data_IF_090596933488
#
_entry.id   IF_090596933488
#
_cell.length_a   1.000
_cell.length_b   1.000
_cell.length_c   1.000
_cell.angle_alpha   90.00
_cell.angle_beta   90.00
_cell.angle_gamma   90.00
#
_symmetry.space_group_name_H-M   'P 1'
#
loop_
_entity.id
_entity.type
_entity.pdbx_description
1 polymer ?
#
# COMPACT_ATOMS: atom_id res chain seq x y z
N UNK A 1 -28.85 -42.00 38.96
CA UNK A 1 -29.36 -40.74 39.85
C UNK A 1 -28.37 -39.61 39.59
N UNK A 2 -29.22 -38.30 39.31
CA UNK A 2 -29.50 -37.03 39.11
C UNK A 2 -27.83 -36.42 40.02
N UNK A 3 -27.35 -35.25 39.29
CA UNK A 3 -27.47 -33.77 39.51
C UNK A 3 -26.33 -33.23 38.43
N UNK A 4 -26.48 -32.50 37.45
CA UNK A 4 -27.32 -31.16 37.08
C UNK A 4 -26.14 -30.06 38.10
N UNK A 5 -25.82 -29.38 37.09
CA UNK A 5 -25.98 -27.56 37.67
C UNK A 5 -25.12 -26.63 36.08
N UNK A 6 -25.30 -26.62 35.26
CA UNK A 6 -26.27 -25.27 35.18
C UNK A 6 -25.18 -24.04 36.12
N UNK A 7 -25.09 -23.08 35.00
CA UNK A 7 -26.24 -21.86 34.21
C UNK A 7 -24.64 -20.74 34.11
N UNK A 8 -24.54 -20.09 32.76
CA UNK A 8 -25.24 -18.91 32.72
C UNK A 8 -24.40 -18.46 31.16
N UNK A 9 -25.44 -17.68 30.14
CA UNK A 9 -24.82 -16.97 29.25
C UNK A 9 -25.46 -15.07 29.48
N UNK A 10 -24.14 -14.07 28.90
CA UNK A 10 -24.56 -13.04 28.35
C UNK A 10 -24.66 -12.95 26.75
N UNK A 11 -25.55 -12.47 26.20
CA UNK A 11 -25.79 -12.07 24.94
C UNK A 11 -26.02 -10.30 24.62
N UNK A 12 -25.12 -9.90 23.74
CA UNK A 12 -25.47 -8.74 23.00
C UNK A 12 -25.76 -7.18 23.83
N UNK A 13 -25.55 -6.01 23.38
CA UNK A 13 -25.90 -5.64 22.36
C UNK A 13 -24.99 -4.42 21.87
N UNK A 14 -25.04 -3.86 20.44
CA UNK A 14 -24.23 -2.79 19.66
C UNK A 14 -25.28 -1.43 19.71
N UNK A 15 -23.92 -0.55 19.40
CA UNK A 15 -24.41 1.05 19.12
C UNK A 15 -23.28 1.94 18.65
N UNK A 16 -22.95 1.60 17.10
CA UNK A 16 -23.01 2.89 16.22
C UNK A 16 -22.61 4.18 16.60
N UNK A 17 -21.77 4.78 15.53
CA UNK A 17 -21.40 5.73 15.04
C UNK A 17 -22.35 7.35 15.69
N UNK A 18 -21.28 8.73 15.76
CA UNK A 18 -21.27 9.98 15.30
C UNK A 18 -20.02 10.56 15.22
N UNK A 19 -19.95 11.54 14.36
CA UNK A 19 -19.52 12.49 13.54
C UNK A 19 -19.20 13.71 15.04
N UNK A 20 -18.06 14.26 14.77
CA UNK A 20 -18.19 15.88 15.06
C UNK A 20 -17.78 17.21 14.04
N UNK A 21 -18.37 17.92 13.27
CA UNK A 21 -18.25 18.78 12.40
C UNK A 21 -17.92 20.22 13.79
N UNK A 22 -17.02 20.56 12.72
CA UNK A 22 -16.21 21.92 13.81
C UNK A 22 -16.43 22.89 12.75
N UNK A 23 -17.28 24.01 12.11
CA UNK A 23 -16.79 25.15 11.68
C UNK A 23 -17.25 26.34 12.31
N UNK A 24 -16.58 27.66 12.65
CA UNK A 24 -16.91 28.77 13.16
C UNK A 24 -17.34 29.86 12.22
N UNK A 25 -17.93 30.96 12.84
CA UNK A 25 -18.47 32.44 12.69
C UNK A 25 -18.23 32.50 11.49
N UNK A 26 -18.80 33.40 10.82
CA UNK A 26 -19.72 35.30 11.22
C UNK A 26 -20.51 35.67 10.25
N UNK A 27 -21.13 36.44 11.14
CA UNK A 27 -21.51 38.35 9.89
C UNK A 27 -22.01 38.00 9.00
N UNK A 28 -23.61 37.97 8.26
CA UNK A 28 -24.25 39.95 8.77
C UNK A 28 -24.25 40.51 7.79
N UNK A 29 -24.82 40.88 6.65
CA UNK A 29 -25.84 42.26 6.31
C UNK A 29 -24.92 42.55 5.32
N UNK A 30 -25.54 43.48 4.39
CA UNK A 30 -25.57 44.64 3.18
C UNK A 30 -24.99 45.34 3.11
N UNK A 31 -24.63 45.72 1.31
CA UNK A 31 -25.39 47.29 0.87
C UNK A 31 -25.03 47.19 -0.29
N UNK A 32 -25.55 48.28 -1.13
CA UNK A 32 -25.65 48.44 -2.70
C UNK A 32 -24.59 49.21 -3.22
N UNK A 33 -24.62 49.60 -5.08
CA UNK A 33 -24.65 50.60 -6.03
C UNK A 33 -23.13 51.29 -6.13
N UNK A 34 -23.23 50.69 -7.44
CA UNK A 34 -22.84 51.43 -8.73
C UNK A 34 -21.50 52.56 -8.70
N UNK A 35 -20.65 52.88 -9.14
CA UNK A 35 -20.58 53.94 -9.88
C UNK A 35 -19.37 53.91 -11.27
N UNK A 36 -19.71 54.44 -12.39
CA UNK A 36 -18.84 54.29 -13.11
C UNK A 36 -18.03 55.84 -13.02
N UNK A 37 -16.74 55.34 -13.60
CA UNK A 37 -16.08 56.67 -15.01
C UNK A 37 -14.03 56.05 -15.21
N UNK A 38 -13.85 56.13 -16.31
CA UNK A 38 -12.59 56.07 -16.76
C UNK A 38 -11.32 56.84 -16.57
N UNK A 39 -10.41 56.55 -16.41
CA UNK A 39 -9.17 57.07 -17.65
C UNK A 39 -8.14 56.07 -17.37
N UNK A 40 -7.85 55.59 -18.69
CA UNK A 40 -6.45 55.99 -19.67
C UNK A 40 -5.32 55.52 -18.84
N UNK A 41 -4.62 54.37 -18.97
CA UNK A 41 -3.21 54.03 -19.38
C UNK A 41 -2.87 53.43 -20.52
N UNK A 42 -2.13 53.87 -21.40
CA UNK A 42 -1.84 52.90 -22.88
C UNK A 42 -0.68 52.52 -22.84
N UNK A 43 -0.76 50.86 -21.96
CA UNK A 43 0.35 50.53 -22.03
C UNK A 43 0.57 49.73 -23.42
N UNK A 44 1.71 49.23 -23.67
CA UNK A 44 1.61 48.25 -25.02
C UNK A 44 1.82 46.94 -24.48
N UNK A 45 0.74 46.56 -23.87
CA UNK A 45 0.84 44.83 -23.77
C UNK A 45 0.85 44.23 -24.95
N UNK A 46 2.77 43.67 -24.57
CA UNK A 46 2.95 42.42 -25.37
C UNK A 46 1.65 41.34 -25.30
N UNK A 47 1.35 40.97 -26.65
CA UNK A 47 0.62 40.22 -26.76
C UNK A 47 1.51 38.79 -26.02
N UNK A 48 0.47 37.90 -25.03
CA UNK A 48 0.65 36.93 -24.45
C UNK A 48 0.99 35.89 -25.44
N UNK A 49 0.82 35.91 -26.40
CA UNK A 49 0.96 34.79 -27.95
C UNK A 49 2.44 34.78 -28.25
N UNK A 50 3.02 35.86 -28.10
CA UNK A 50 4.53 36.56 -28.87
C UNK A 50 5.45 36.16 -27.33
N UNK A 51 4.47 35.45 -26.26
CA UNK A 51 5.69 34.94 -25.41
C UNK A 51 5.59 33.38 -25.32
N UNK A 52 4.12 32.96 -26.05
CA UNK A 52 3.66 31.53 -26.01
C UNK A 52 5.20 31.02 -27.41
N UNK A 53 4.80 31.68 -28.26
CA UNK A 53 5.72 31.70 -29.25
C UNK A 53 7.01 31.58 -29.52
N UNK A 54 7.98 32.59 -28.75
CA UNK A 54 9.40 32.25 -28.24
C UNK A 54 9.38 31.02 -27.87
N UNK A 55 8.74 30.46 -26.29
CA UNK A 55 9.00 29.77 -25.42
C UNK A 55 8.87 28.35 -26.54
N UNK A 56 7.84 28.44 -27.58
CA UNK A 56 7.93 27.12 -28.61
C UNK A 56 9.13 26.83 -29.34
N UNK A 57 9.14 27.81 -29.86
CA UNK A 57 10.37 28.18 -31.06
C UNK A 57 12.09 27.56 -29.94
N UNK A 58 12.38 27.90 -28.68
CA UNK A 58 13.42 27.69 -27.71
C UNK A 58 13.39 26.51 -27.51
N UNK A 59 12.08 25.01 -27.59
CA UNK A 59 11.98 23.68 -27.48
C UNK A 59 12.63 23.33 -28.74
N UNK A 60 12.19 23.65 -29.70
CA UNK A 60 12.43 22.97 -31.31
C UNK A 60 13.89 22.82 -31.84
N UNK A 61 14.08 23.76 -31.20
CA UNK A 61 16.15 24.06 -31.43
C UNK A 61 16.82 23.25 -30.34
N UNK A 62 16.30 22.18 -29.52
CA UNK A 62 16.93 20.86 -28.88
C UNK A 62 16.55 19.69 -28.97
N UNK A 63 15.94 19.59 -29.87
CA UNK A 63 15.31 18.37 -29.91
C UNK A 63 16.47 17.69 -31.10
N UNK A 64 17.76 17.62 -30.75
CA UNK A 64 18.86 17.23 -31.55
C UNK A 64 19.99 16.74 -30.74
N UNK A 65 19.58 16.60 -28.97
CA UNK A 65 20.56 15.96 -28.19
C UNK A 65 19.58 15.20 -27.64
N UNK A 66 20.14 13.72 -27.71
CA UNK A 66 19.71 12.92 -26.95
C UNK A 66 20.09 12.32 -25.38
N UNK A 67 20.28 13.43 -24.64
CA UNK A 67 20.79 13.06 -23.35
C UNK A 67 20.09 11.78 -23.15
N UNK A 68 21.25 10.99 -23.21
CA UNK A 68 21.58 9.05 -22.36
C UNK A 68 20.71 9.49 -21.19
N UNK A 69 19.71 9.43 -20.56
CA UNK A 69 19.01 9.13 -19.20
C UNK A 69 19.93 8.65 -19.19
N UNK A 70 21.38 8.85 -17.54
CA UNK A 70 21.40 8.34 -16.66
C UNK A 70 20.58 8.04 -15.80
N UNK A 71 19.79 6.64 -16.27
CA UNK A 71 18.81 5.78 -15.38
C UNK A 71 19.62 5.22 -14.15
N UNK A 72 19.56 6.23 -13.20
CA UNK A 72 19.93 5.50 -12.02
C UNK A 72 19.04 4.27 -11.51
N UNK A 73 18.82 3.67 -12.45
CA UNK A 73 18.21 2.20 -11.31
C UNK A 73 18.75 0.80 -11.70
N UNK A 74 20.44 1.03 -11.52
CA UNK A 74 21.25 0.38 -11.98
C UNK A 74 20.98 -1.46 -11.37
N UNK A 75 19.89 -1.73 -10.18
CA UNK A 75 19.42 -2.52 -9.41
C UNK A 75 18.50 -3.09 -8.80
N UNK A 76 17.18 -2.95 -9.73
CA UNK A 76 16.30 -4.06 -9.91
C UNK A 76 15.96 -4.91 -11.00
N UNK A 77 16.99 -5.84 -11.05
CA UNK A 77 16.79 -7.08 -11.44
C UNK A 77 14.89 -7.36 -11.51
N UNK A 78 15.03 -7.37 -12.48
CA UNK A 78 13.08 -7.40 -12.90
C UNK A 78 13.82 -8.84 -13.39
N UNK A 79 13.37 -9.91 -12.72
CA UNK A 79 13.41 -11.55 -12.64
C UNK A 79 12.42 -11.60 -13.60
N UNK A 80 12.45 -11.30 -14.85
CA UNK A 80 11.80 -12.08 -16.21
C UNK A 80 11.83 -13.59 -16.42
N UNK A 81 11.81 -14.14 -15.73
CA UNK A 81 12.07 -15.70 -15.48
C UNK A 81 10.96 -16.42 -15.36
N UNK A 82 10.55 -17.12 -16.64
CA UNK A 82 9.11 -18.02 -16.95
C UNK A 82 8.93 -19.34 -15.88
N UNK A 83 9.77 -19.41 -14.89
CA UNK A 83 10.02 -20.32 -14.14
C UNK A 83 9.10 -20.01 -12.90
N UNK A 84 8.41 -21.63 -12.64
CA UNK A 84 7.25 -21.05 -11.40
C UNK A 84 7.96 -20.13 -10.14
N UNK A 85 7.43 -19.36 -9.34
CA UNK A 85 8.36 -18.58 -8.71
C UNK A 85 8.36 -19.27 -7.07
N UNK A 86 7.39 -20.05 -7.14
CA UNK A 86 6.82 -20.81 -6.05
C UNK A 86 6.21 -22.07 -6.05
N UNK A 87 6.67 -23.21 -5.37
CA UNK A 87 5.87 -24.46 -5.23
C UNK A 87 4.80 -24.24 -3.75
N UNK A 88 4.01 -25.49 -4.13
CA UNK A 88 3.63 -25.85 -3.07
C UNK A 88 4.32 -25.62 -1.67
N UNK A 89 3.74 -25.76 -0.69
CA UNK A 89 4.15 -25.66 0.20
C UNK A 89 5.34 -25.07 1.17
N UNK A 90 5.99 -24.12 0.21
CA UNK A 90 6.89 -22.86 0.04
C UNK A 90 5.85 -21.49 1.01
N UNK A 91 6.88 -21.49 1.42
CA UNK A 91 6.91 -19.51 2.26
C UNK A 91 6.92 -18.43 1.19
N UNK A 92 6.33 -17.70 2.07
CA UNK A 92 6.52 -16.75 0.47
C UNK A 92 6.01 -15.09 1.21
N UNK A 93 6.76 -14.10 0.74
CA UNK A 93 6.47 -12.79 1.16
C UNK A 93 5.68 -11.83 -0.32
N UNK A 94 4.91 -11.75 0.24
CA UNK A 94 3.50 -11.34 -0.80
C UNK A 94 3.15 -9.48 -0.91
N UNK A 95 2.82 -9.16 -2.34
CA UNK A 95 3.11 -7.39 -1.81
C UNK A 95 1.67 -7.58 -2.29
N UNK A 96 0.63 -6.00 -1.59
CA UNK A 96 -0.97 -6.02 -1.47
C UNK A 96 -0.58 -4.60 -1.55
N UNK A 97 -1.34 -4.17 -3.19
CA UNK A 97 -1.58 -2.62 -3.11
C UNK A 97 -2.83 -2.17 -2.47
N UNK A 98 -2.59 -1.26 -1.48
CA UNK A 98 -3.40 -0.45 -0.84
C UNK A 98 -3.23 1.30 -1.15
N UNK A 99 -4.89 1.53 -0.77
CA UNK A 99 -5.00 3.05 -1.19
C UNK A 99 -3.87 3.95 -1.19
N UNK A 100 -3.00 3.79 -0.31
CA UNK A 100 -1.50 4.79 -0.03
C UNK A 100 -0.13 4.22 0.16
N UNK A 101 -0.10 2.99 0.20
CA UNK A 101 0.79 2.44 0.17
C UNK A 101 0.91 0.47 -0.45
N UNK A 102 2.19 0.10 -0.96
CA UNK A 102 2.52 -1.02 -0.67
C UNK A 102 2.78 -1.73 0.75
N UNK A 103 1.48 -2.93 0.89
CA UNK A 103 1.85 -3.74 2.47
C UNK A 103 2.18 -5.37 1.47
N UNK A 104 3.47 -5.97 2.71
CA UNK A 104 3.97 -6.93 2.87
C UNK A 104 3.40 -7.89 3.50
N UNK A 105 2.76 -8.75 3.24
CA UNK A 105 2.22 -10.23 4.14
C UNK A 105 3.55 -11.54 3.77
N UNK A 106 3.45 -11.92 5.03
CA UNK A 106 3.79 -13.76 4.91
C UNK A 106 3.07 -14.56 4.86
N UNK A 107 3.08 -15.51 4.11
CA UNK A 107 2.18 -16.65 3.70
C UNK A 107 3.13 -18.00 3.64
N UNK A 108 2.07 -18.91 3.47
CA UNK A 108 1.87 -20.23 3.29
C UNK A 108 1.52 -20.61 2.02
N UNK A 109 1.95 -21.46 0.64
CA UNK A 109 1.41 -21.70 -0.29
C UNK A 109 0.50 -22.78 -0.36
N UNK A 110 -0.45 -23.22 0.12
CA UNK A 110 -1.16 -24.44 -0.07
C UNK A 110 -1.40 -25.00 -0.92
N UNK A 111 -1.85 -24.54 -2.25
CA UNK A 111 -1.33 -25.27 -3.71
C UNK A 111 -1.64 -24.16 -4.48
N UNK A 112 -1.71 -24.96 -5.94
CA UNK A 112 -1.35 -23.73 -7.33
C UNK A 112 -2.40 -24.97 -8.41
N UNK A 113 -2.89 -23.81 -8.99
CA UNK A 113 -4.38 -24.30 -9.71
C UNK A 113 -3.80 -23.15 -10.84
N UNK A 114 -3.60 -23.90 -12.30
CA UNK A 114 -3.26 -22.88 -13.03
C UNK A 114 -2.33 -21.59 -13.29
N UNK A 115 -1.44 -21.98 -12.53
CA UNK A 115 -0.48 -20.88 -11.72
C UNK A 115 -0.62 -20.23 -11.33
N UNK A 116 -1.93 -20.22 -10.50
CA UNK A 116 -2.54 -19.05 -9.43
C UNK A 116 -2.31 -19.70 -8.27
N UNK A 117 -1.38 -19.40 -7.69
CA UNK A 117 -1.42 -20.20 -6.24
C UNK A 117 -2.60 -19.60 -4.77
N UNK A 118 -2.83 -20.86 -3.99
CA UNK A 118 -3.75 -19.99 -3.20
C UNK A 118 -2.92 -19.88 -1.52
N UNK A 119 -2.88 -18.89 -1.22
CA UNK A 119 -1.68 -18.86 -0.16
C UNK A 119 -2.39 -18.38 1.15
N UNK A 120 -1.86 -19.10 2.53
CA UNK A 120 -2.61 -19.14 3.63
C UNK A 120 -1.47 -17.65 4.31
N UNK A 121 -2.31 -17.01 5.16
CA UNK A 121 -1.66 -15.66 5.51
C UNK A 121 -1.39 -15.72 6.62
N UNK A 122 -0.21 -14.95 7.42
CA UNK A 122 0.10 -14.66 9.32
C UNK A 122 0.48 -13.93 9.38
N UNK A 123 -0.26 -13.32 10.36
CA UNK A 123 0.28 -12.03 11.07
C UNK A 123 1.78 -11.89 11.70
N UNK A 124 1.82 -10.27 12.17
CA UNK A 124 2.86 -10.23 13.04
C UNK A 124 2.40 -9.94 14.07
N UNK A 125 3.14 -10.86 14.90
CA UNK A 125 2.84 -10.26 17.03
C UNK A 125 3.60 -9.62 17.15
N UNK A 126 4.79 -9.45 16.93
CA UNK A 126 5.80 -8.64 17.64
C UNK A 126 7.32 -8.67 16.74
N UNK A 127 8.03 -8.15 17.16
CA UNK A 127 9.07 -7.60 17.27
C UNK A 127 9.79 -8.79 17.75
N UNK A 128 10.91 -9.95 17.67
CA UNK A 128 11.56 -10.65 18.46
C UNK A 128 12.09 -9.88 19.09
N UNK A 129 12.44 -10.08 20.19
CA UNK A 129 13.45 -9.40 21.62
C UNK A 129 14.75 -10.28 21.39
N UNK A 130 15.26 -9.93 20.57
CA UNK A 130 17.10 -10.43 20.41
C UNK A 130 16.96 -10.65 18.41
N UNK A 131 18.35 -11.48 18.16
CA UNK A 131 18.81 -11.83 16.74
C UNK A 131 17.67 -12.51 15.50
N UNK A 132 16.66 -13.31 16.90
CA UNK A 132 15.46 -13.89 16.19
C UNK A 132 14.21 -13.26 15.35
N UNK A 133 14.69 -12.31 14.41
CA UNK A 133 13.94 -11.43 13.69
C UNK A 133 12.69 -11.35 14.33
N UNK A 134 11.42 -11.10 13.04
CA UNK A 134 9.85 -10.91 13.35
C UNK A 134 9.21 -12.51 13.66
N UNK A 135 8.18 -12.49 14.43
CA UNK A 135 7.69 -13.05 15.10
C UNK A 135 6.12 -13.06 14.20
N UNK A 136 5.21 -14.68 13.86
CA UNK A 136 4.06 -14.56 13.12
C UNK A 136 3.64 -15.62 14.16
N UNK A 137 1.84 -15.63 13.46
CA UNK A 137 0.92 -16.52 13.96
C UNK A 137 -0.23 -16.90 13.12
N UNK A 138 -0.76 -17.96 13.10
CA UNK A 138 -2.12 -17.79 12.06
C UNK A 138 -2.93 -16.75 12.73
N UNK A 139 -4.13 -16.55 12.54
CA UNK A 139 -5.22 -15.24 12.99
C UNK A 139 -6.03 -15.96 13.35
N UNK A 140 -7.48 -16.16 14.13
CA UNK A 140 -8.41 -16.24 14.04
C UNK A 140 -9.30 -17.18 13.20
N UNK A 141 -9.04 -16.37 12.22
CA UNK A 141 -10.08 -16.42 10.93
C UNK A 141 -8.72 -16.64 9.99
N UNK A 142 -9.73 -17.77 9.12
CA UNK A 142 -8.08 -18.25 8.26
C UNK A 142 -8.47 -17.16 6.99
N UNK A 143 -7.16 -16.54 6.43
CA UNK A 143 -6.49 -15.27 5.80
C UNK A 143 -6.22 -16.37 5.11
N UNK A 144 -6.92 -16.52 3.67
CA UNK A 144 -6.52 -17.52 2.33
C UNK A 144 -7.14 -16.64 1.59
N UNK A 145 -6.07 -16.20 0.24
CA UNK A 145 -5.80 -15.57 -0.88
C UNK A 145 -5.78 -16.11 -2.40
N UNK A 146 -6.07 -16.35 -3.64
CA UNK A 146 -5.79 -16.78 -4.72
C UNK A 146 -5.03 -15.36 -4.99
N UNK A 147 -3.72 -15.61 -5.88
CA UNK A 147 -3.03 -14.64 -6.16
C UNK A 147 -1.99 -15.08 -7.47
N UNK A 148 -1.83 -13.54 -7.81
CA UNK A 148 -1.30 -13.44 -9.20
C UNK A 148 0.13 -13.87 -8.70
N UNK A 149 1.15 -14.52 -9.48
CA UNK A 149 2.76 -14.80 -9.18
C UNK A 149 3.51 -13.06 -9.48
N UNK A 150 3.25 -12.40 -9.96
CA UNK A 150 3.51 -11.23 -9.92
C UNK A 150 3.55 -10.32 -8.96
N UNK A 151 2.64 -10.84 -7.79
CA UNK A 151 2.89 -10.12 -6.70
C UNK A 151 3.70 -10.99 -5.10
N UNK A 152 4.11 -12.04 -5.54
CA UNK A 152 5.11 -12.70 -5.00
C UNK A 152 6.62 -12.20 -5.13
N UNK A 153 6.79 -11.58 -4.18
CA UNK A 153 8.09 -11.16 -4.23
C UNK A 153 9.63 -11.33 -3.93
N UNK A 154 8.97 -13.20 -3.14
CA UNK A 154 10.27 -13.43 -2.26
C UNK A 154 9.86 -15.26 -1.70
N UNK A 155 10.11 -16.52 -2.25
CA UNK A 155 10.19 -17.28 -1.74
C UNK A 155 10.93 -17.07 -0.19
N UNK A 156 10.31 -17.41 0.52
CA UNK A 156 11.39 -17.31 1.87
C UNK A 156 12.16 -18.75 2.72
N UNK A 157 13.02 -18.79 3.32
CA UNK A 157 13.37 -20.41 3.71
C UNK A 157 12.46 -20.86 4.76
N UNK A 158 12.53 -22.44 4.89
CA UNK A 158 11.28 -22.75 6.19
C UNK A 158 11.70 -22.48 7.52
N UNK A 159 10.40 -21.95 7.75
CA UNK A 159 10.53 -21.38 9.41
C UNK A 159 10.53 -22.15 10.03
N UNK A 160 10.82 -21.87 11.41
CA UNK A 160 11.19 -22.24 13.25
C UNK A 160 9.42 -22.53 13.32
N UNK A 161 8.95 -23.24 13.38
CA UNK A 161 7.89 -23.19 14.49
C UNK A 161 7.77 -23.88 15.71
N UNK A 162 7.73 -22.68 16.61
CA UNK A 162 7.56 -23.10 18.06
C UNK A 162 6.21 -24.24 18.21
N UNK A 163 5.88 -24.75 19.72
CA UNK A 163 5.58 -25.57 20.10
C UNK A 163 3.78 -24.95 20.12
N UNK A 164 4.11 -23.55 20.55
CA UNK A 164 2.97 -22.69 20.26
C UNK A 164 2.17 -22.18 19.20
N UNK A 165 2.84 -22.81 18.35
CA UNK A 165 2.50 -21.98 17.02
C UNK A 165 2.90 -20.95 16.08
N UNK A 166 4.29 -20.52 17.05
CA UNK A 166 4.81 -19.19 16.71
C UNK A 166 5.49 -19.55 15.68
N UNK A 167 6.01 -18.64 14.51
CA UNK A 167 7.08 -19.16 12.89
C UNK A 167 7.66 -17.84 13.26
N UNK A 168 8.83 -18.40 12.93
CA UNK A 168 9.78 -17.51 13.20
C UNK A 168 10.49 -17.75 11.79
N UNK A 169 11.32 -16.80 10.71
CA UNK A 169 12.19 -17.39 9.65
C UNK A 169 13.57 -16.86 10.12
N UNK A 170 14.87 -17.57 9.82
CA UNK A 170 16.07 -17.29 9.83
C UNK A 170 16.37 -16.17 8.47
N UNK A 171 15.63 -15.24 8.36
CA UNK A 171 15.76 -14.27 7.22
C UNK A 171 15.36 -12.81 7.97
N UNK A 172 15.98 -11.99 7.24
CA UNK A 172 15.75 -10.82 7.37
C UNK A 172 14.88 -9.77 6.82
N UNK A 173 13.51 -9.88 7.63
CA UNK A 173 12.46 -9.07 6.57
C UNK A 173 12.45 -7.10 6.65
N UNK A 174 13.42 -6.81 7.66
CA UNK A 174 12.94 -5.26 7.98
C UNK A 174 12.97 -4.76 6.43
N UNK A 175 13.67 -5.24 5.89
CA UNK A 175 13.58 -4.45 3.91
C UNK A 175 12.35 -4.15 3.57
N UNK A 176 10.83 -5.21 4.02
CA UNK A 176 9.61 -5.58 3.85
C UNK A 176 8.75 -4.54 4.61
N UNK A 177 7.74 -3.55 4.30
CA UNK A 177 6.41 -3.11 5.02
C UNK A 177 5.46 -4.56 5.92
N UNK A 178 6.17 -5.17 6.64
CA UNK A 178 5.44 -6.51 7.00
C UNK A 178 4.13 -6.36 8.02
N UNK A 179 2.99 -6.76 7.32
CA UNK A 179 1.79 -6.48 8.40
C UNK A 179 1.21 -7.74 9.21
#
# INVERSE_FOLDING_TARGET
>A
MNINNKEKSKVNKKTVKKKKLRTYIESSSENSDILSLADTDNSECETFDDFITTCLEEQVEKENFEPALPFGVSDVEYFTGDDDICKKDDWIVAKFATKKSLKHFVGHVLRIKDKIPTVKFVRKVKNSRGSKGLVFTYPNVEDVCEMQLDDVIKVLPQPNISRRGQIMFDFDLRCYNIQ
#
